data_IF_513738155314
#
_entry.id   IF_513738155314
#
_cell.length_a   1.000
_cell.length_b   1.000
_cell.length_c   1.000
_cell.angle_alpha   90.00
_cell.angle_beta   90.00
_cell.angle_gamma   90.00
#
_symmetry.space_group_name_H-M   'P 1'
#
loop_
_entity.id
_entity.type
_entity.pdbx_description
1 polymer ?
#
# COMPACT_ATOMS: atom_id res chain seq x y z
N UNK A 1 -32.05 -4.26 13.76
CA UNK A 1 -30.98 -4.16 13.29
C UNK A 1 -28.99 -4.39 14.45
N UNK A 2 -29.50 -3.60 15.70
CA UNK A 2 -28.31 -3.52 16.59
C UNK A 2 -29.17 -4.56 17.73
N UNK A 3 -29.51 -5.62 17.03
CA UNK A 3 -29.98 -7.05 18.18
C UNK A 3 -28.55 -8.44 18.19
N UNK A 4 -27.55 -7.94 17.68
CA UNK A 4 -26.46 -9.18 17.57
C UNK A 4 -24.81 -8.34 18.36
N UNK A 5 -24.57 -7.92 19.08
CA UNK A 5 -22.96 -7.51 19.70
C UNK A 5 -22.26 -8.02 18.40
N UNK A 6 -22.03 -7.18 17.16
CA UNK A 6 -20.60 -8.13 16.71
C UNK A 6 -19.28 -7.83 17.29
N UNK A 7 -18.72 -8.50 17.51
CA UNK A 7 -17.29 -8.33 18.23
C UNK A 7 -16.66 -7.31 17.45
N UNK A 8 -15.95 -6.43 18.17
CA UNK A 8 -15.44 -5.22 18.03
C UNK A 8 -14.02 -5.14 17.02
N UNK A 9 -13.28 -6.51 16.96
CA UNK A 9 -12.56 -6.93 15.52
C UNK A 9 -13.27 -6.77 14.59
N UNK A 10 -14.43 -7.90 14.25
CA UNK A 10 -15.10 -7.60 12.90
C UNK A 10 -15.43 -6.49 12.12
N UNK A 11 -15.75 -5.57 13.19
CA UNK A 11 -16.07 -3.82 12.18
C UNK A 11 -14.73 -3.60 11.87
N UNK A 12 -13.85 -3.48 12.27
CA UNK A 12 -12.45 -2.96 11.76
C UNK A 12 -11.71 -3.68 11.10
N UNK A 13 -12.09 -5.16 10.67
CA UNK A 13 -11.33 -5.97 9.58
C UNK A 13 -12.64 -6.27 8.39
N UNK A 14 -14.02 -5.76 8.85
CA UNK A 14 -15.08 -5.55 7.38
C UNK A 14 -14.53 -4.20 7.28
N UNK A 15 -14.49 -3.37 7.48
CA UNK A 15 -14.10 -1.86 7.16
C UNK A 15 -12.66 -1.70 6.32
N UNK A 16 -11.96 -2.43 7.24
CA UNK A 16 -10.49 -2.70 6.00
C UNK A 16 -10.79 -3.49 4.89
N UNK A 17 -11.30 -4.96 4.85
CA UNK A 17 -11.48 -5.85 3.75
C UNK A 17 -12.28 -4.85 2.78
N UNK A 18 -13.21 -4.08 2.99
CA UNK A 18 -13.95 -2.90 2.01
C UNK A 18 -12.90 -2.41 1.35
N UNK A 19 -12.09 -1.20 1.65
CA UNK A 19 -10.90 -0.65 1.47
C UNK A 19 -10.09 -1.63 0.35
N UNK A 20 -9.62 -2.86 0.67
CA UNK A 20 -8.73 -3.73 0.03
C UNK A 20 -9.63 -4.21 -1.32
N UNK A 21 -10.64 -4.30 -1.00
CA UNK A 21 -11.56 -4.92 -2.47
C UNK A 21 -11.74 -3.95 -3.15
N UNK A 22 -11.70 -2.53 -2.57
CA UNK A 22 -12.00 -1.29 -3.58
C UNK A 22 -10.58 -0.87 -4.21
N UNK A 23 -9.28 -1.15 -3.34
CA UNK A 23 -8.25 -1.26 -4.12
C UNK A 23 -7.17 -2.15 -5.12
N UNK A 24 -8.49 -3.60 -5.07
CA UNK A 24 -8.32 -4.58 -5.74
C UNK A 24 -8.59 -4.54 -7.03
N UNK A 25 -10.12 -4.05 -7.22
CA UNK A 25 -10.84 -3.86 -8.40
C UNK A 25 -9.72 -2.33 -9.13
N UNK A 26 -9.55 -1.59 -8.17
CA UNK A 26 -8.93 -0.41 -9.07
C UNK A 26 -7.82 -1.19 -9.71
N UNK A 27 -6.43 -1.46 -8.81
CA UNK A 27 -5.53 -2.64 -9.81
C UNK A 27 -6.18 -3.09 -11.15
N UNK A 28 -7.19 -3.96 -11.11
CA UNK A 28 -7.72 -4.91 -11.74
C UNK A 28 -7.98 -4.05 -12.99
N UNK A 29 -8.68 -2.77 -13.02
CA UNK A 29 -8.86 -1.96 -13.68
C UNK A 29 -7.50 -0.94 -14.57
N UNK A 30 -6.61 -0.79 -14.09
CA UNK A 30 -5.41 -0.04 -13.97
C UNK A 30 -5.16 -1.19 -15.44
N UNK A 31 -4.64 -2.26 -15.21
CA UNK A 31 -3.79 -3.69 -15.50
C UNK A 31 -4.70 -3.55 -16.92
N UNK A 32 -5.98 -3.64 -16.94
CA UNK A 32 -6.59 -4.20 -18.26
C UNK A 32 -6.46 -2.14 -19.05
N UNK A 33 -6.49 -1.56 -18.61
CA UNK A 33 -5.99 -0.02 -18.87
C UNK A 33 -5.21 -0.24 -19.96
N UNK A 34 -3.78 -1.31 -19.02
CA UNK A 34 -2.35 -1.17 -19.62
C UNK A 34 -2.71 -1.99 -20.80
N UNK A 35 -3.26 -3.08 -20.51
CA UNK A 35 -3.75 -4.25 -21.88
C UNK A 35 -4.25 -4.25 -23.04
N UNK A 36 -5.19 -3.07 -22.94
CA UNK A 36 -6.23 -2.55 -24.06
C UNK A 36 -5.26 -1.47 -24.57
N UNK A 37 -4.39 -0.93 -23.64
CA UNK A 37 -3.15 0.02 -24.35
C UNK A 37 -2.35 -0.66 -25.84
N UNK A 38 -2.24 -1.78 -25.12
CA UNK A 38 -0.80 -2.29 -25.77
C UNK A 38 -1.04 -3.14 -26.77
N UNK A 39 -2.47 -3.37 -26.82
CA UNK A 39 -3.04 -4.09 -28.18
C UNK A 39 -3.80 -3.13 -28.88
N UNK A 40 -4.26 -1.63 -28.69
CA UNK A 40 -4.84 -1.11 -29.45
C UNK A 40 -4.27 0.02 -29.92
N UNK A 41 -2.59 0.76 -29.50
CA UNK A 41 -1.91 1.51 -29.66
C UNK A 41 -0.79 0.51 -31.09
N UNK A 42 -0.75 1.50 -32.06
CA UNK A 42 -0.55 0.90 -33.57
C UNK A 42 1.30 1.03 -33.09
N UNK A 43 1.46 2.06 -32.70
CA UNK A 43 3.51 2.17 -32.35
C UNK A 43 4.06 0.93 -30.61
N UNK A 44 3.28 0.26 -30.39
CA UNK A 44 3.33 -0.67 -29.37
C UNK A 44 3.52 -2.29 -29.88
N UNK A 45 4.77 -2.76 -29.97
CA UNK A 45 4.56 -4.02 -30.63
C UNK A 45 4.42 -5.13 -29.41
N UNK A 46 3.49 -5.91 -29.15
CA UNK A 46 3.33 -6.92 -28.02
C UNK A 46 4.52 -8.31 -28.04
N UNK A 47 5.34 -7.99 -28.77
CA UNK A 47 6.42 -9.23 -28.48
C UNK A 47 7.15 -8.29 -27.96
N UNK A 48 7.37 -7.03 -27.82
CA UNK A 48 8.65 -6.11 -27.13
C UNK A 48 8.24 -6.08 -25.90
N UNK A 49 7.03 -6.50 -25.32
CA UNK A 49 6.59 -6.53 -24.23
C UNK A 49 7.08 -7.41 -23.15
N UNK A 50 7.37 -7.17 -22.08
CA UNK A 50 7.96 -8.40 -20.94
C UNK A 50 6.64 -8.46 -20.44
N UNK A 51 5.30 -9.30 -20.47
CA UNK A 51 4.33 -9.39 -19.62
C UNK A 51 4.57 -9.76 -18.00
N UNK A 52 5.34 -10.70 -17.70
CA UNK A 52 5.50 -10.94 -16.31
C UNK A 52 6.15 -9.64 -15.66
N UNK A 53 6.76 -8.67 -15.68
CA UNK A 53 7.27 -7.59 -15.07
C UNK A 53 5.89 -6.79 -14.81
N UNK A 54 5.45 -6.66 -15.77
CA UNK A 54 3.94 -5.68 -15.50
C UNK A 54 2.38 -6.11 -14.91
N UNK A 55 2.77 -7.36 -14.60
CA UNK A 55 1.85 -8.20 -13.69
C UNK A 55 2.36 -8.14 -12.43
N UNK A 56 3.86 -8.34 -12.00
CA UNK A 56 4.71 -8.30 -10.76
C UNK A 56 4.70 -6.79 -10.55
N UNK A 57 4.68 -6.07 -11.15
CA UNK A 57 4.50 -4.46 -10.77
C UNK A 57 2.96 -4.03 -10.57
N UNK A 58 2.04 -4.33 -11.03
CA UNK A 58 0.43 -4.44 -10.74
C UNK A 58 0.61 -5.07 -9.44
N UNK A 59 0.68 -6.47 -9.22
CA UNK A 59 1.09 -7.06 -8.08
C UNK A 59 1.49 -6.42 -6.60
N UNK A 60 2.63 -5.61 -7.08
CA UNK A 60 3.43 -5.06 -6.19
C UNK A 60 3.02 -3.67 -6.27
N UNK A 61 1.88 -2.98 -6.68
CA UNK A 61 1.27 -1.68 -6.45
C UNK A 61 0.00 -2.04 -5.57
N UNK A 62 -0.72 -3.27 -5.85
CA UNK A 62 -2.07 -3.68 -4.84
C UNK A 62 -1.55 -3.89 -3.54
N UNK A 63 -0.09 -4.31 -3.39
CA UNK A 63 0.47 -4.90 -2.05
C UNK A 63 1.20 -3.44 -1.68
N UNK A 64 1.43 -2.55 -2.15
CA UNK A 64 1.65 -1.34 -1.53
C UNK A 64 0.16 -0.46 -1.31
N UNK A 65 -0.45 -0.32 -2.42
CA UNK A 65 -1.79 0.44 -1.66
C UNK A 65 -2.78 -0.30 -0.83
N UNK A 66 -2.37 -1.22 -0.38
CA UNK A 66 -3.09 -2.04 1.02
C UNK A 66 -1.83 -1.46 2.02
N UNK A 67 -0.44 -1.37 1.94
CA UNK A 67 0.34 -0.70 2.79
C UNK A 67 -0.29 0.77 3.53
N UNK A 68 -0.92 1.82 2.39
CA UNK A 68 -1.32 2.99 2.45
C UNK A 68 -2.50 3.08 3.12
N UNK A 69 -3.68 1.89 2.69
CA UNK A 69 -4.70 1.86 3.63
C UNK A 69 -4.46 1.22 5.07
N UNK A 70 -3.41 0.27 5.15
CA UNK A 70 -3.16 -0.41 6.39
C UNK A 70 -2.87 1.31 7.34
N UNK A 71 -1.96 2.19 6.86
CA UNK A 71 -1.33 3.11 7.36
C UNK A 71 -2.83 4.20 8.07
N UNK A 72 -3.47 4.16 7.15
CA UNK A 72 -4.56 5.18 7.38
C UNK A 72 -5.93 4.28 8.30
N UNK A 73 -5.94 3.29 8.20
CA UNK A 73 -6.49 2.35 8.70
C UNK A 73 -6.11 2.23 10.64
N UNK A 74 -4.84 2.26 11.10
CA UNK A 74 -4.03 2.75 11.93
C UNK A 74 -4.57 4.12 12.87
N UNK A 75 -4.43 5.21 11.77
CA UNK A 75 -4.78 6.27 12.42
C UNK A 75 -5.80 6.66 12.57
N UNK A 76 -6.82 5.58 12.07
CA UNK A 76 -8.12 6.18 12.28
C UNK A 76 -9.05 5.52 13.15
N UNK A 77 -8.06 4.59 14.20
CA UNK A 77 -9.03 3.74 15.11
C UNK A 77 -8.69 4.53 16.65
N UNK A 78 -7.71 5.36 16.50
CA UNK A 78 -7.65 6.31 17.95
C UNK A 78 -7.95 7.66 17.55
N UNK A 79 -8.04 7.94 16.89
CA UNK A 79 -7.81 9.60 16.48
C UNK A 79 -9.60 9.87 15.98
N UNK A 80 -9.77 11.06 15.81
CA UNK A 80 -11.20 11.59 15.09
C UNK A 80 -10.68 11.30 13.68
N UNK A 81 -11.97 11.55 13.14
CA UNK A 81 -11.58 11.42 11.70
C UNK A 81 -10.80 12.43 11.12
N UNK A 82 -11.30 13.27 11.67
CA UNK A 82 -10.40 15.04 10.78
C UNK A 82 -8.39 14.44 11.29
N UNK A 83 -8.52 14.34 12.14
CA UNK A 83 -6.73 14.43 12.70
C UNK A 83 -6.63 13.46 12.14
N UNK A 84 -6.79 12.23 12.28
CA UNK A 84 -6.59 10.40 11.83
C UNK A 84 -6.31 10.82 10.12
N UNK A 85 -7.52 11.42 9.16
CA UNK A 85 -7.17 12.08 7.85
C UNK A 85 -5.78 13.07 7.73
N UNK A 86 -5.50 13.62 8.67
CA UNK A 86 -4.47 14.81 8.17
C UNK A 86 -3.02 14.22 8.38
N UNK A 87 -3.34 13.89 9.55
CA UNK A 87 -2.28 12.92 10.27
C UNK A 87 -1.74 11.61 9.02
N UNK A 88 -2.11 10.69 8.72
CA UNK A 88 -2.40 9.75 8.04
C UNK A 88 -1.70 10.49 6.72
N UNK A 89 -2.00 11.03 6.20
CA UNK A 89 -1.88 12.18 5.25
C UNK A 89 0.07 12.83 5.10
N UNK A 90 -0.40 13.57 6.26
CA UNK A 90 1.24 13.72 6.44
C UNK A 90 2.25 12.71 6.72
N UNK A 91 1.71 11.70 7.32
CA UNK A 91 2.58 10.68 7.20
C UNK A 91 3.26 9.92 5.85
N UNK A 92 2.22 9.60 5.41
CA UNK A 92 2.41 9.42 4.06
C UNK A 92 3.46 10.29 2.88
N UNK A 93 3.09 11.32 3.29
CA UNK A 93 3.83 12.48 2.72
C UNK A 93 5.48 12.88 3.00
N UNK A 94 5.58 12.48 4.50
CA UNK A 94 6.62 11.78 4.64
C UNK A 94 7.26 10.90 4.38
N UNK A 95 6.77 9.91 4.68
CA UNK A 95 7.22 8.41 3.71
C UNK A 95 7.56 8.98 2.30
N UNK A 96 7.00 9.76 1.37
CA UNK A 96 7.01 9.52 -0.04
C UNK A 96 8.49 10.46 -0.09
N UNK A 97 8.55 11.99 0.63
CA UNK A 97 9.76 12.74 0.54
C UNK A 97 11.29 11.73 1.02
N UNK A 98 11.06 10.83 2.28
CA UNK A 98 12.41 9.84 2.66
C UNK A 98 11.92 8.72 1.77
N UNK A 99 11.19 7.98 1.27
CA UNK A 99 11.39 7.27 0.37
C UNK A 99 12.30 7.56 -1.00
N UNK A 100 11.56 8.30 -1.60
CA UNK A 100 12.12 8.92 -3.29
C UNK A 100 13.18 9.82 -2.86
N UNK A 101 13.59 10.50 -2.11
CA UNK A 101 14.15 11.67 -2.09
C UNK A 101 16.20 11.20 -0.70
N UNK A 102 15.66 10.31 -0.86
CA UNK A 102 17.01 9.67 -0.18
C UNK A 102 18.21 9.78 0.15
N UNK A 103 18.41 9.41 -1.60
CA UNK A 103 19.78 10.06 -1.99
C UNK A 103 19.86 11.74 -2.09
N UNK A 104 19.58 12.64 -2.19
CA UNK A 104 19.79 13.89 -1.37
C UNK A 104 20.08 14.20 0.07
N UNK A 105 19.62 13.24 0.91
CA UNK A 105 19.85 13.79 1.92
C UNK A 105 21.38 13.55 2.73
N UNK A 106 21.78 13.73 3.77
CA UNK A 106 23.87 13.28 4.24
C UNK A 106 23.69 11.71 4.54
N UNK A 107 24.92 10.63 3.93
CA UNK A 107 24.82 9.90 4.32
C UNK A 107 24.46 9.18 5.72
N UNK A 108 24.57 10.16 6.86
CA UNK A 108 24.32 9.52 8.37
C UNK A 108 23.03 9.19 8.59
N UNK A 109 22.24 9.92 7.78
CA UNK A 109 20.49 9.83 7.62
C UNK A 109 20.10 8.67 6.64
N UNK A 110 21.19 8.38 5.66
CA UNK A 110 20.16 7.35 4.79
C UNK A 110 19.17 6.12 5.22
N UNK A 111 19.87 5.48 6.31
CA UNK A 111 19.19 4.50 6.80
C UNK A 111 17.54 4.85 7.47
N UNK A 112 16.95 5.93 7.66
CA UNK A 112 15.75 6.28 7.39
C UNK A 112 14.78 5.99 6.43
N UNK A 113 15.42 5.55 4.95
CA UNK A 113 14.91 5.17 3.76
C UNK A 113 13.97 3.47 4.00
N UNK A 114 14.36 2.80 4.80
CA UNK A 114 13.86 1.27 5.50
C UNK A 114 12.58 2.05 6.37
N UNK A 115 12.00 3.11 6.53
CA UNK A 115 10.95 3.20 7.31
C UNK A 115 9.92 3.37 6.51
N UNK A 116 10.05 4.18 5.06
CA UNK A 116 9.43 4.53 4.15
C UNK A 116 9.30 3.09 3.53
N UNK A 117 7.77 3.41 3.40
CA UNK A 117 6.82 2.19 2.10
C UNK A 117 6.88 2.51 1.11
N UNK A 118 7.81 3.69 0.07
CA UNK A 118 7.58 4.04 -0.68
C UNK A 118 9.08 3.69 -1.06
N UNK A 119 10.05 3.44 -0.48
CA UNK A 119 11.21 2.97 -0.55
C UNK A 119 11.03 1.75 -1.21
N UNK A 120 10.39 0.66 -0.10
CA UNK A 120 10.24 -0.61 -0.76
C UNK A 120 9.12 -0.66 -2.21
N UNK A 121 9.10 0.42 -3.03
CA UNK A 121 8.04 0.29 -4.24
C UNK A 121 8.71 0.75 -4.99
N UNK A 122 9.89 0.19 -5.68
CA UNK A 122 10.76 0.52 -6.74
C UNK A 122 10.94 0.06 -8.12
N UNK A 123 9.69 0.23 -8.55
CA UNK A 123 9.13 -0.63 -9.67
C UNK A 123 10.25 0.03 -11.04
N UNK A 124 10.94 1.20 -11.22
CA UNK A 124 11.66 1.25 -12.38
C UNK A 124 12.49 0.71 -12.52
N UNK A 125 13.34 -0.07 -11.47
CA UNK A 125 14.43 -1.43 -11.66
C UNK A 125 14.07 -2.41 -12.48
N UNK A 126 12.49 -2.66 -12.33
CA UNK A 126 12.03 -3.79 -12.33
C UNK A 126 11.26 -3.61 -14.59
N UNK A 127 10.69 -2.49 -14.46
CA UNK A 127 10.25 -1.96 -15.46
C UNK A 127 11.12 -1.81 -16.85
N UNK A 128 12.27 -1.01 -16.26
CA UNK A 128 12.70 -0.07 -17.43
C UNK A 128 14.43 -1.23 -17.48
N UNK A 129 14.72 -1.48 -16.02
CA UNK A 129 16.23 -2.28 -16.27
C UNK A 129 15.93 -4.13 -16.53
N UNK A 130 14.67 -4.38 -16.00
CA UNK A 130 14.88 -5.72 -16.13
C UNK A 130 15.22 -6.29 -14.58
N UNK A 131 15.40 -5.65 -13.96
CA UNK A 131 16.63 -6.22 -12.79
C UNK A 131 15.24 -6.83 -11.46
N UNK A 132 15.34 -7.76 -10.81
CA UNK A 132 14.31 -8.95 -10.25
C UNK A 132 14.89 -8.58 -8.73
N UNK A 133 16.32 -7.75 -8.83
CA UNK A 133 16.67 -8.34 -7.39
C UNK A 133 15.71 -7.66 -6.50
N UNK A 134 15.49 -7.51 -5.29
CA UNK A 134 15.10 -7.61 -4.33
C UNK A 134 13.43 -7.29 -4.28
N UNK A 135 12.89 -7.42 -5.54
CA UNK A 135 11.44 -7.79 -5.62
C UNK A 135 10.62 -8.11 -4.54
N UNK A 136 10.65 -9.97 -4.52
CA UNK A 136 10.25 -10.77 -3.78
C UNK A 136 10.00 -10.09 -1.81
N UNK A 137 11.39 -9.73 -1.55
CA UNK A 137 11.84 -9.32 -0.37
C UNK A 137 10.97 -7.95 0.07
N UNK A 138 11.14 -7.02 -1.18
CA UNK A 138 10.00 -6.18 -0.66
C UNK A 138 8.97 -5.72 -0.90
N UNK A 139 8.32 -6.72 -1.20
CA UNK A 139 6.40 -7.14 -1.88
C UNK A 139 6.45 -7.91 0.00
N UNK A 140 7.55 -8.33 0.50
CA UNK A 140 7.12 -9.38 1.67
C UNK A 140 7.20 -8.01 2.83
N UNK A 141 8.71 -7.53 2.99
CA UNK A 141 8.12 -6.09 3.66
C UNK A 141 7.02 -5.66 4.08
N UNK A 142 6.32 -5.30 2.42
CA UNK A 142 5.36 -4.68 2.54
C UNK A 142 4.18 -4.72 2.93
N UNK A 143 4.28 -6.77 2.77
CA UNK A 143 3.24 -7.47 3.38
C UNK A 143 3.13 -7.42 4.53
N UNK A 144 4.44 -7.64 5.39
CA UNK A 144 4.53 -7.55 6.97
C UNK A 144 4.22 -6.43 7.68
N UNK A 145 4.30 -5.04 6.88
CA UNK A 145 4.54 -3.82 7.19
C UNK A 145 2.57 -3.84 7.74
N UNK A 146 1.99 -4.16 6.60
CA UNK A 146 0.46 -4.21 6.27
C UNK A 146 0.03 -4.85 7.51
N UNK A 147 0.74 -6.28 7.55
CA UNK A 147 -0.26 -7.20 8.77
C UNK A 147 0.24 -6.31 10.11
N UNK A 148 1.44 -6.17 10.21
CA UNK A 148 1.58 -5.00 11.24
C UNK A 148 0.46 -4.02 11.74
N UNK A 149 0.20 -3.24 10.57
CA UNK A 149 -0.56 -2.33 11.06
C UNK A 149 -1.94 -2.39 11.72
N UNK A 150 -2.36 -3.05 10.57
CA UNK A 150 -3.96 -3.92 10.51
C UNK A 150 -3.99 -4.05 12.46
N UNK A 151 -2.75 -5.54 12.42
CA UNK A 151 -2.71 -6.34 13.76
C UNK A 151 -2.66 -5.17 14.90
N UNK A 152 -1.74 -4.06 15.14
CA UNK A 152 -1.72 -3.10 15.89
C UNK A 152 -2.97 -2.19 16.11
N UNK A 153 -3.80 -2.42 15.17
CA UNK A 153 -5.02 -1.02 14.99
C UNK A 153 -5.98 -1.98 15.45
N UNK A 154 -6.18 -3.75 15.50
CA UNK A 154 -7.03 -4.39 16.08
C UNK A 154 -7.10 -4.21 17.35
N UNK A 155 -5.69 -4.45 17.81
CA UNK A 155 -5.13 -4.42 19.40
C UNK A 155 -5.80 -3.35 20.05
N UNK A 156 -5.19 -1.78 19.30
CA UNK A 156 -5.68 -0.73 20.03
C UNK A 156 -7.81 -0.52 19.93
N UNK A 157 -7.83 -1.05 18.97
CA UNK A 157 -9.64 -0.39 19.19
C UNK A 157 -10.15 -1.62 19.91
N UNK A 158 -9.49 -2.67 20.13
CA UNK A 158 -10.12 -3.90 21.50
C UNK A 158 -10.14 -3.23 22.43
N UNK A 159 -8.63 -2.34 23.24
CA UNK A 159 -8.55 -1.90 24.00
C UNK A 159 -9.61 -0.52 24.46
N UNK A 160 -9.91 0.41 23.16
CA UNK A 160 -10.70 1.31 23.46
C UNK A 160 -12.38 1.14 24.10
N UNK A 161 -12.34 1.89 25.34
CA UNK A 161 -13.84 1.84 25.83
C UNK A 161 -14.35 2.51 25.41
N UNK A 162 -15.80 1.92 24.72
CA UNK A 162 -16.80 3.24 24.00
C UNK A 162 -17.92 3.26 24.90
N UNK A 163 -18.38 4.25 25.46
CA UNK A 163 -19.24 4.41 26.00
C UNK A 163 -20.39 4.40 25.08
N UNK A 164 -21.02 3.29 25.38
CA UNK A 164 -22.49 2.53 25.20
C UNK A 164 -23.80 4.01 24.93
#
# INVERSE_FOLDING_TARGET
ILSKPIKRWKFVIGKYVRHVITAFILVVFSILGVLIGVFSFPNINPSEIYFTEIYTVFLWLFVFLVALISTSLFFSTFLHPRRALTLSFAIIIFFYIVGIFWEAFPEAVHGMKFLSIFYYFETSNLLVNHVWDNVLLNILILTGYSACMVGLSVVIFNKRDIPV
#
